data_IF_896766387241
#
_entry.id   IF_896766387241
#
_cell.length_a   1.000
_cell.length_b   1.000
_cell.length_c   1.000
_cell.angle_alpha   90.00
_cell.angle_beta   90.00
_cell.angle_gamma   90.00
#
_symmetry.space_group_name_H-M   'P 1'
#
loop_
_entity.id
_entity.type
_entity.pdbx_description
1 polymer ?
#
# COMPACT_ATOMS: atom_id res chain seq x y z
N UNK A 1 -0.64 -8.57 -9.58
CA UNK A 1 -1.57 -8.11 -8.06
C UNK A 1 -1.83 -7.26 -8.31
N UNK A 2 -3.53 -7.67 -8.17
CA UNK A 2 -4.56 -6.91 -8.08
C UNK A 2 -5.03 -5.72 -7.01
N UNK A 3 -5.09 -4.22 -7.38
CA UNK A 3 -5.11 -3.16 -6.15
C UNK A 3 -6.83 -2.75 -6.97
N UNK A 4 -7.16 -2.16 -6.39
CA UNK A 4 -8.51 -0.69 -6.48
C UNK A 4 -8.38 0.19 -6.72
N UNK A 5 -8.87 1.28 -7.43
CA UNK A 5 -8.61 2.48 -7.15
C UNK A 5 -9.39 3.40 -6.41
N UNK A 6 -9.16 3.87 -5.42
CA UNK A 6 -9.75 4.38 -4.52
C UNK A 6 -10.82 5.30 -5.05
N UNK A 7 -10.61 5.87 -6.07
CA UNK A 7 -11.93 6.98 -6.31
C UNK A 7 -13.74 6.47 -6.89
N UNK A 8 -13.24 5.17 -8.08
CA UNK A 8 -14.36 4.39 -8.42
C UNK A 8 -13.97 3.04 -7.96
N UNK A 9 -13.52 2.64 -7.15
CA UNK A 9 -13.60 1.02 -6.68
C UNK A 9 -13.16 0.01 -7.86
N UNK A 10 -12.57 0.15 -9.22
CA UNK A 10 -12.18 -0.47 -10.36
C UNK A 10 -10.84 -0.90 -9.87
N UNK A 11 -11.36 -2.72 -10.23
CA UNK A 11 -9.90 -2.80 -10.20
C UNK A 11 -9.06 -3.35 -11.34
N UNK A 12 -7.76 -2.98 -10.71
CA UNK A 12 -6.43 -2.49 -11.58
C UNK A 12 -5.13 -3.38 -11.70
N UNK A 13 -4.73 -3.94 -12.45
CA UNK A 13 -3.69 -4.79 -12.35
C UNK A 13 -2.21 -3.39 -11.95
N UNK A 14 -1.74 -3.72 -10.71
CA UNK A 14 -0.65 -2.91 -10.22
C UNK A 14 0.01 -2.44 -10.95
N UNK A 15 1.19 -3.45 -11.06
CA UNK A 15 2.51 -3.08 -12.24
C UNK A 15 1.96 -2.54 -13.81
N UNK A 16 0.39 -3.04 -14.46
CA UNK A 16 0.59 -2.36 -15.55
C UNK A 16 -0.29 -0.81 -15.22
N UNK A 17 -0.62 -0.45 -14.43
CA UNK A 17 -1.35 0.68 -13.54
C UNK A 17 -0.32 1.68 -13.78
N UNK A 18 0.55 1.57 -12.86
CA UNK A 18 1.81 2.18 -12.56
C UNK A 18 2.82 2.64 -13.69
N UNK A 19 2.97 1.10 -14.07
CA UNK A 19 4.00 1.48 -15.85
C UNK A 19 3.86 2.22 -16.66
N UNK A 20 2.15 2.22 -17.17
CA UNK A 20 1.24 3.31 -18.04
C UNK A 20 1.34 4.99 -17.44
N UNK A 21 1.24 4.99 -16.31
CA UNK A 21 1.82 6.68 -16.04
C UNK A 21 3.01 6.95 -15.95
N UNK A 22 3.93 5.86 -15.41
CA UNK A 22 5.40 6.25 -15.40
C UNK A 22 5.68 6.51 -17.32
N UNK A 23 5.49 5.57 -17.89
CA UNK A 23 5.71 6.10 -19.40
C UNK A 23 5.27 7.04 -20.03
N UNK A 24 3.86 7.55 -19.47
CA UNK A 24 3.15 8.15 -20.16
C UNK A 24 3.49 9.35 -20.09
N UNK A 25 3.98 9.93 -18.73
CA UNK A 25 3.80 11.67 -18.10
C UNK A 25 5.48 11.94 -18.22
N UNK A 26 6.48 11.25 -19.06
CA UNK A 26 7.88 11.24 -18.94
C UNK A 26 8.35 12.35 -17.96
N UNK A 27 8.23 11.71 -17.21
CA UNK A 27 9.14 11.76 -15.90
C UNK A 27 9.60 11.96 -14.96
N UNK A 28 10.68 12.34 -14.42
CA UNK A 28 10.98 12.29 -13.27
C UNK A 28 10.17 12.71 -11.89
N UNK A 29 8.94 12.93 -12.45
CA UNK A 29 8.15 13.90 -11.39
C UNK A 29 6.95 12.45 -10.82
N UNK A 30 7.42 11.04 -10.80
CA UNK A 30 6.41 10.64 -10.75
C UNK A 30 6.66 9.73 -9.41
N UNK A 31 6.24 9.97 -8.32
CA UNK A 31 6.84 9.49 -7.09
C UNK A 31 5.75 8.75 -6.57
N UNK A 32 6.05 7.66 -6.05
CA UNK A 32 5.47 6.62 -5.38
C UNK A 32 5.86 6.21 -3.55
N UNK A 33 4.71 5.91 -3.02
CA UNK A 33 4.61 5.59 -1.87
C UNK A 33 3.99 4.58 -1.36
N UNK A 34 4.22 3.67 -0.80
CA UNK A 34 3.49 2.41 -0.11
C UNK A 34 3.04 2.49 1.51
N UNK A 35 2.25 1.71 1.64
CA UNK A 35 1.85 2.06 3.06
C UNK A 35 1.13 0.39 3.26
N UNK A 36 0.81 0.40 4.67
CA UNK A 36 0.39 -0.49 5.38
C UNK A 36 -0.59 -0.31 6.50
N UNK A 37 -1.71 -0.34 6.81
CA UNK A 37 -2.18 -0.35 8.40
C UNK A 37 -3.23 -1.67 8.14
N UNK A 38 -3.42 -1.72 9.58
CA UNK A 38 -4.35 -2.91 10.18
C UNK A 38 -4.77 -3.20 11.02
N UNK A 39 -6.19 -3.41 11.18
CA UNK A 39 -7.86 -2.99 12.34
C UNK A 39 -7.99 -4.22 12.34
N UNK A 40 -8.22 -4.21 13.68
CA UNK A 40 -8.73 -5.29 14.12
C UNK A 40 -10.22 -5.47 14.54
N UNK A 41 -11.26 -5.93 13.57
CA UNK A 41 -13.00 -6.03 13.48
C UNK A 41 -13.21 -6.95 13.84
N UNK A 42 -13.50 -7.10 15.03
CA UNK A 42 -15.11 -8.30 15.21
C UNK A 42 -13.77 -9.34 15.52
N UNK A 43 -13.83 -10.64 14.63
CA UNK A 43 -13.36 -11.90 14.43
C UNK A 43 -12.36 -11.77 13.52
N UNK A 44 -11.71 -10.50 12.80
CA UNK A 44 -10.83 -10.68 11.85
C UNK A 44 -9.95 -9.42 11.81
N UNK A 45 -8.62 -9.51 10.91
CA UNK A 45 -7.94 -8.44 11.23
C UNK A 45 -8.07 -8.13 9.19
N UNK A 46 -8.12 -6.58 9.27
CA UNK A 46 -7.73 -6.22 8.20
C UNK A 46 -6.65 -5.50 7.77
N UNK A 47 -6.18 -5.68 6.42
CA UNK A 47 -4.76 -5.11 6.53
C UNK A 47 -5.46 -4.04 5.27
N UNK A 48 -5.00 -3.01 5.33
CA UNK A 48 -5.11 -2.26 3.85
C UNK A 48 -3.79 -1.38 3.47
N UNK A 49 -3.70 -2.25 2.23
CA UNK A 49 -2.90 -1.65 1.57
C UNK A 49 -2.85 -0.91 0.45
N UNK A 50 -1.69 0.18 0.65
CA UNK A 50 -1.83 1.70 -0.42
C UNK A 50 -1.09 1.85 -0.84
N UNK A 51 -1.33 2.01 -2.02
CA UNK A 51 -0.15 2.46 -3.18
C UNK A 51 0.00 4.20 -3.36
N UNK A 52 -0.31 5.18 -3.32
CA UNK A 52 0.12 6.91 -3.54
C UNK A 52 1.05 6.73 -4.93
N UNK A 53 0.36 7.45 -6.32
CA UNK A 53 1.25 7.60 -6.64
C UNK A 53 0.91 8.90 -7.18
N UNK A 54 1.79 10.05 -6.96
CA UNK A 54 2.08 11.27 -6.71
C UNK A 54 2.85 11.73 -8.02
N UNK A 55 1.94 13.12 -9.10
CA UNK A 55 2.30 13.55 -10.04
C UNK A 55 2.43 14.51 -10.05
N UNK A 56 3.86 15.17 -9.87
CA UNK A 56 4.59 16.35 -9.67
C UNK A 56 3.08 17.39 -8.68
N UNK A 57 2.83 18.31 -9.23
CA UNK A 57 1.90 19.10 -8.84
C UNK A 57 0.13 19.21 -8.93
N UNK A 58 0.28 18.05 -9.81
CA UNK A 58 -1.07 17.66 -10.81
C UNK A 58 -1.83 16.78 -9.60
N UNK A 59 -1.77 16.75 -8.93
CA UNK A 59 -2.57 15.65 -7.76
C UNK A 59 -2.16 14.38 -7.68
N UNK A 60 -2.54 13.26 -7.32
CA UNK A 60 -2.19 11.92 -6.82
C UNK A 60 -3.47 10.86 -6.99
N UNK A 61 -2.76 9.90 -7.74
CA UNK A 61 -3.44 8.48 -7.79
C UNK A 61 -3.15 7.66 -6.40
N UNK A 62 -4.76 7.12 -5.80
CA UNK A 62 -4.52 5.96 -5.04
C UNK A 62 -5.03 5.12 -4.73
N UNK A 63 -4.26 3.63 -4.96
CA UNK A 63 -4.59 2.57 -4.83
C UNK A 63 -4.62 1.93 -3.69
N UNK A 64 -5.75 0.82 -3.44
CA UNK A 64 -5.74 -0.18 -2.24
C UNK A 64 -5.74 -1.40 -2.43
N UNK A 65 -5.41 -1.85 -1.12
CA UNK A 65 -6.13 -3.78 -1.42
C UNK A 65 -6.41 -3.90 -0.14
N UNK A 66 -7.44 -4.67 0.27
CA UNK A 66 -7.52 -5.46 1.57
C UNK A 66 -8.01 -6.38 1.53
N UNK A 67 -7.18 -6.70 2.62
CA UNK A 67 -6.99 -8.69 2.61
C UNK A 67 -7.75 -8.81 4.47
N UNK A 68 -8.53 -10.31 4.47
CA UNK A 68 -8.72 -10.01 5.43
C UNK A 68 -8.62 -11.52 6.13
N UNK A 69 -8.09 -11.61 7.08
CA UNK A 69 -7.50 -12.99 7.66
C UNK A 69 -7.94 -12.75 9.54
N UNK A 70 -8.39 -14.30 10.10
CA UNK A 70 -8.48 -14.36 11.20
C UNK A 70 -8.27 -13.84 12.51
N UNK A 71 -8.91 -12.34 13.14
CA UNK A 71 -8.14 -11.94 14.08
C UNK A 71 -6.40 -12.52 14.60
N UNK A 72 -6.08 -11.55 14.55
CA UNK A 72 -4.40 -11.30 15.32
C UNK A 72 -4.46 -10.29 16.33
N UNK A 73 -4.60 -11.80 17.57
CA UNK A 73 -4.64 -10.93 18.97
C UNK A 73 -3.26 -9.99 19.26
N UNK A 74 -1.93 -10.90 19.13
CA UNK A 74 -0.20 -10.43 19.29
C UNK A 74 -0.68 -9.00 18.26
N UNK A 75 -0.05 -8.04 19.06
CA UNK A 75 -0.05 -6.80 18.45
C UNK A 75 0.86 -6.55 17.74
N UNK A 76 2.39 -7.21 17.61
CA UNK A 76 3.31 -7.09 16.85
C UNK A 76 3.64 -8.02 16.15
N UNK A 77 2.87 -9.04 16.10
CA UNK A 77 2.62 -9.95 15.27
C UNK A 77 1.99 -8.93 14.18
N UNK A 78 1.01 -8.95 14.30
CA UNK A 78 -0.61 -7.09 13.69
C UNK A 78 0.64 -6.15 12.81
N UNK A 79 1.38 -5.99 14.08
CA UNK A 79 2.82 -4.91 12.86
C UNK A 79 3.53 -5.13 12.26
N UNK A 80 3.88 -6.27 12.70
CA UNK A 80 4.77 -6.99 11.61
C UNK A 80 4.37 -7.05 9.89
N UNK A 81 3.24 -7.76 10.68
CA UNK A 81 2.45 -7.82 8.76
C UNK A 81 2.22 -6.55 8.51
N UNK A 82 2.48 -5.70 9.17
CA UNK A 82 2.04 -4.74 7.96
C UNK A 82 3.05 -4.01 7.23
N UNK A 83 4.17 -4.79 8.01
CA UNK A 83 6.03 -4.34 6.98
C UNK A 83 6.11 -5.06 6.07
N UNK A 84 5.70 -6.55 6.40
CA UNK A 84 5.71 -7.78 5.21
C UNK A 84 4.80 -6.98 3.74
N UNK A 85 3.26 -7.06 4.47
CA UNK A 85 3.02 -6.62 2.42
C UNK A 85 3.11 -5.12 2.23
N UNK A 86 3.84 -4.24 3.05
CA UNK A 86 4.29 -2.84 2.49
C UNK A 86 5.93 -3.38 1.63
N UNK A 87 6.94 -4.39 1.92
CA UNK A 87 7.81 -4.58 1.95
C UNK A 87 7.58 -5.51 0.58
N UNK A 88 6.39 -6.37 0.85
CA UNK A 88 6.17 -7.09 -0.27
C UNK A 88 5.58 -6.43 -1.89
N UNK A 89 5.09 -5.01 -1.78
CA UNK A 89 4.59 -4.50 -2.99
C UNK A 89 5.69 -4.12 -3.35
N UNK A 90 6.51 -3.81 -2.66
CA UNK A 90 7.26 -2.89 -3.03
C UNK A 90 8.80 -3.93 -3.81
N UNK A 91 8.92 -5.02 -3.46
CA UNK A 91 9.37 -6.06 -4.13
C UNK A 91 8.90 -6.30 -5.96
N UNK A 92 7.59 -6.24 -5.36
CA UNK A 92 6.78 -6.86 -6.78
C UNK A 92 7.15 -5.67 -7.54
N UNK A 93 7.02 -4.25 -7.28
CA UNK A 93 6.91 -3.15 -7.98
C UNK A 93 8.66 -3.44 -8.70
N UNK A 94 9.56 -3.66 -7.74
CA UNK A 94 10.84 -3.40 -8.46
C UNK A 94 11.15 -4.40 -9.62
N UNK A 95 10.54 -5.81 -8.70
CA UNK A 95 10.55 -6.85 -10.38
C UNK A 95 10.33 -6.60 -11.06
N UNK A 96 9.28 -5.50 -11.30
CA UNK A 96 8.66 -5.14 -12.24
C UNK A 96 9.29 -3.56 -12.72
N UNK A 97 10.48 -3.16 -12.60
CA UNK A 97 10.93 -2.37 -13.26
C UNK A 97 10.60 -1.11 -12.71
N UNK A 98 10.17 -0.87 -11.83
CA UNK A 98 9.11 0.46 -11.26
C UNK A 98 10.26 1.12 -9.63
N UNK A 99 10.65 1.72 -9.85
CA UNK A 99 11.40 2.63 -8.26
C UNK A 99 10.31 3.34 -7.52
N UNK A 100 10.64 1.99 -6.82
CA UNK A 100 9.85 2.97 -4.92
C UNK A 100 10.36 3.89 -4.49
N UNK A 101 10.06 5.13 -4.33
CA UNK A 101 10.48 6.37 -3.40
C UNK A 101 10.37 5.87 -1.93
N UNK A 102 9.04 5.74 -1.67
CA UNK A 102 9.16 5.55 0.36
C UNK A 102 8.41 4.84 0.09
N UNK A 103 8.59 3.88 1.04
CA UNK A 103 7.88 2.77 2.17
C UNK A 103 7.55 3.46 3.57
N UNK A 104 6.28 3.91 3.36
CA UNK A 104 5.79 4.05 5.06
C UNK A 104 6.15 3.18 6.03
N UNK A 105 7.00 2.93 6.90
CA UNK A 105 6.80 1.50 8.31
C UNK A 105 6.80 2.49 9.25
N UNK A 106 5.75 2.64 9.97
CA UNK A 106 5.17 3.16 11.22
C UNK A 106 5.32 1.64 12.12
N UNK A 107 6.59 1.81 12.49
CA UNK A 107 6.99 1.11 13.93
C UNK A 107 6.73 1.50 15.12
N UNK A 108 5.87 2.46 15.66
CA UNK A 108 5.42 2.62 16.62
C UNK A 108 4.50 1.65 17.40
N UNK A 109 5.67 1.13 18.43
CA UNK A 109 5.19 0.08 19.28
C UNK A 109 4.04 0.62 20.39
N UNK A 110 3.35 1.34 20.41
CA UNK A 110 2.52 2.07 21.44
C UNK A 110 1.03 1.18 20.84
N UNK A 111 0.44 1.06 21.49
CA UNK A 111 -1.12 -0.22 20.90
C UNK A 111 -2.00 0.78 21.15
N UNK A 112 -1.39 2.16 22.21
CA UNK A 112 -2.83 3.11 22.00
C UNK A 112 -3.23 4.06 20.98
N UNK A 113 -2.04 3.76 19.99
CA UNK A 113 -2.23 4.88 18.88
C UNK A 113 -3.22 4.10 17.88
N UNK A 114 -2.38 2.82 17.65
CA UNK A 114 -3.10 1.70 16.35
C UNK A 114 -4.26 0.68 16.98
N UNK A 115 -4.45 1.09 17.89
CA UNK A 115 -5.72 -0.08 18.58
C UNK A 115 -6.94 0.82 17.87
N UNK A 116 -8.10 -0.44 17.41
CA UNK A 116 -9.03 0.33 16.57
C UNK A 116 -10.41 0.03 17.46
#
# INVERSE_FOLDING_TARGET
>A
MKFKRLTDRVEIDLAEYVQEYVNYVERPNVQLYIGCDSQNKGDNTIYATTVVLHIGNTGCHVLFKRETFPRIFDFWSRLWGEVERSVEVAVYLKDNGIVVDNIDLDLNGDPMKRSN
#
